data_IF_462408062435
#
_entry.id   IF_462408062435
#
_cell.length_a   1.000
_cell.length_b   1.000
_cell.length_c   1.000
_cell.angle_alpha   90.00
_cell.angle_beta   90.00
_cell.angle_gamma   90.00
#
_symmetry.space_group_name_H-M   'P 1'
#
loop_
_entity.id
_entity.type
_entity.pdbx_description
1 polymer ?
#
# COMPACT_ATOMS: atom_id res chain seq x y z
N UNK A 1 -1.48 6.85 -4.40
CA UNK A 1 -0.98 6.77 -5.97
C UNK A 1 0.20 7.56 -6.53
N UNK A 2 -0.13 8.85 -5.97
CA UNK A 2 1.05 10.16 -6.34
C UNK A 2 2.23 9.75 -5.14
N UNK A 3 2.13 9.16 -3.85
CA UNK A 3 3.35 8.79 -3.58
C UNK A 3 4.27 7.96 -3.57
N UNK A 4 3.65 7.04 -4.96
CA UNK A 4 3.94 5.98 -5.25
C UNK A 4 4.96 6.12 -6.86
N UNK A 5 4.16 7.28 -7.06
CA UNK A 5 5.17 7.86 -8.50
C UNK A 5 6.37 8.74 -7.89
N UNK A 6 5.69 9.26 -6.86
CA UNK A 6 7.23 9.90 -6.22
C UNK A 6 8.02 9.09 -5.31
N UNK A 7 8.00 7.75 -5.25
CA UNK A 7 8.77 6.86 -5.03
C UNK A 7 9.75 6.53 -6.24
N UNK A 8 8.70 6.69 -7.74
CA UNK A 8 9.56 5.73 -8.68
C UNK A 8 10.27 7.31 -9.17
N UNK A 9 9.84 8.63 -8.86
CA UNK A 9 10.58 9.72 -9.30
C UNK A 9 12.28 9.21 -8.55
N UNK A 10 11.78 9.56 -6.73
CA UNK A 10 13.26 9.78 -5.98
C UNK A 10 14.12 8.31 -6.11
N UNK A 11 13.89 7.44 -6.24
CA UNK A 11 14.32 6.11 -6.19
C UNK A 11 14.33 5.33 -7.26
N UNK A 12 15.11 5.36 -8.30
CA UNK A 12 14.97 4.72 -9.53
C UNK A 12 15.92 3.48 -9.61
N UNK A 13 16.34 2.86 -8.41
CA UNK A 13 16.62 1.54 -8.33
C UNK A 13 15.74 0.44 -8.03
N UNK A 14 14.43 0.78 -7.47
CA UNK A 14 13.22 0.27 -7.13
C UNK A 14 12.41 -0.20 -8.97
N UNK A 15 12.23 0.78 -10.31
CA UNK A 15 11.94 0.38 -11.55
C UNK A 15 12.27 -0.94 -11.42
N UNK A 16 11.45 -1.89 -12.70
CA UNK A 16 11.46 -3.25 -12.90
C UNK A 16 11.51 -4.58 -11.66
N UNK A 17 11.45 -3.71 -10.27
CA UNK A 17 11.73 -4.73 -9.25
C UNK A 17 10.33 -4.89 -8.21
N UNK A 18 9.62 -3.88 -8.73
CA UNK A 18 8.35 -3.87 -7.13
C UNK A 18 7.29 -3.55 -8.42
N UNK A 19 6.06 -3.54 -7.70
CA UNK A 19 4.89 -3.54 -8.11
C UNK A 19 4.07 -3.24 -6.95
N UNK A 20 3.30 -2.40 -7.54
CA UNK A 20 1.83 -1.83 -6.69
C UNK A 20 0.78 -2.08 -7.37
N UNK A 21 0.19 -3.23 -6.59
CA UNK A 21 -1.19 -3.15 -6.28
C UNK A 21 -2.64 -3.11 -5.65
N UNK A 22 -2.99 -2.09 -6.42
CA UNK A 22 -4.46 -1.44 -5.77
C UNK A 22 -5.78 -2.41 -6.14
N UNK A 23 -6.12 -3.13 -5.31
CA UNK A 23 -7.73 -3.48 -5.08
C UNK A 23 -8.40 -2.89 -4.31
N UNK A 24 -9.19 -2.15 -5.32
CA UNK A 24 -10.78 -1.00 -5.02
C UNK A 24 -11.74 -1.92 -5.42
N UNK A 25 -12.77 -2.88 -4.65
CA UNK A 25 -13.90 -3.55 -5.54
C UNK A 25 -15.01 -1.98 -5.74
N UNK A 26 -15.67 -2.11 -6.56
CA UNK A 26 -16.94 -1.45 -6.84
C UNK A 26 -17.72 -1.45 -5.58
N UNK A 27 -17.77 0.23 -5.32
CA UNK A 27 -18.96 0.55 -4.11
C UNK A 27 -19.50 1.21 -4.45
N UNK A 28 -21.04 1.17 -3.96
CA UNK A 28 -21.68 2.79 -3.98
C UNK A 28 -21.97 3.48 -5.48
N UNK A 29 -21.66 2.46 -6.43
CA UNK A 29 -21.71 2.77 -7.77
C UNK A 29 -22.16 3.86 -8.83
N UNK A 30 -23.83 4.13 -8.27
CA UNK A 30 -24.78 5.06 -8.40
C UNK A 30 -24.10 6.80 -7.93
N UNK A 31 -23.55 6.63 -6.95
CA UNK A 31 -23.18 7.81 -6.38
C UNK A 31 -22.13 8.87 -7.18
N UNK A 32 -22.30 9.80 -7.59
CA UNK A 32 -21.35 10.50 -8.45
C UNK A 32 -20.12 10.79 -7.73
N UNK A 33 -19.96 10.77 -6.44
CA UNK A 33 -18.42 11.34 -6.05
C UNK A 33 -17.81 10.03 -6.11
N UNK A 34 -18.41 8.44 -6.05
CA UNK A 34 -17.51 7.65 -6.21
C UNK A 34 -17.14 7.34 -7.73
N UNK A 35 -17.82 7.71 -8.47
CA UNK A 35 -17.84 7.59 -9.97
C UNK A 35 -16.34 8.50 -10.32
N UNK A 36 -16.75 9.72 -10.05
CA UNK A 36 -15.41 10.91 -10.21
C UNK A 36 -14.28 10.40 -9.50
N UNK A 37 -13.99 9.75 -8.00
CA UNK A 37 -12.79 9.56 -7.56
C UNK A 37 -12.23 8.19 -8.50
N UNK A 38 -13.27 7.31 -8.95
CA UNK A 38 -12.83 5.85 -9.44
C UNK A 38 -12.16 6.62 -11.19
N UNK A 39 -12.64 7.59 -11.91
CA UNK A 39 -12.17 8.10 -12.83
C UNK A 39 -10.88 8.68 -12.66
N UNK A 40 -10.71 9.70 -11.34
CA UNK A 40 -9.34 10.18 -11.24
C UNK A 40 -8.15 8.91 -11.16
N UNK A 41 -8.72 7.83 -9.80
CA UNK A 41 -7.99 6.81 -9.79
C UNK A 41 -7.45 5.86 -10.85
N UNK A 42 -8.20 5.79 -11.59
CA UNK A 42 -7.86 5.08 -13.69
C UNK A 42 -7.05 5.80 -14.72
N UNK A 43 -7.34 7.59 -14.05
CA UNK A 43 -6.62 7.90 -14.57
C UNK A 43 -5.04 8.71 -14.32
N UNK A 44 -5.23 8.25 -13.14
CA UNK A 44 -3.75 8.73 -12.35
C UNK A 44 -2.95 6.99 -12.54
N UNK A 45 -3.62 5.81 -12.68
CA UNK A 45 -2.77 4.13 -12.87
C UNK A 45 -2.15 4.60 -14.42
N UNK A 46 -3.12 4.52 -15.16
CA UNK A 46 -2.87 5.00 -16.93
C UNK A 46 -1.59 5.77 -16.95
N UNK A 47 -1.44 7.27 -16.03
CA UNK A 47 -0.39 7.79 -16.48
C UNK A 47 0.78 8.03 -16.18
N UNK A 48 0.37 7.02 -14.34
CA UNK A 48 1.74 6.39 -14.05
C UNK A 48 2.74 5.40 -15.25
N UNK A 49 1.45 4.42 -15.33
CA UNK A 49 2.17 3.56 -15.96
C UNK A 49 2.62 3.69 -17.47
N UNK A 50 2.17 4.35 -18.30
CA UNK A 50 2.32 5.31 -19.47
C UNK A 50 3.79 5.68 -19.35
N UNK A 51 4.43 6.45 -18.05
CA UNK A 51 5.60 7.27 -17.71
C UNK A 51 6.63 6.27 -17.58
N UNK A 52 6.49 5.55 -16.41
CA UNK A 52 7.40 4.32 -15.86
C UNK A 52 7.28 2.93 -16.30
N UNK A 53 6.41 2.28 -17.13
CA UNK A 53 6.28 1.19 -17.89
C UNK A 53 7.20 0.36 -18.71
N UNK A 54 7.28 -0.84 -18.98
CA UNK A 54 8.78 -0.78 -19.83
C UNK A 54 8.09 -2.82 -19.84
N UNK A 55 8.79 -2.86 -21.12
CA UNK A 55 8.40 -4.38 -21.69
C UNK A 55 8.27 -5.02 -19.99
N UNK A 56 7.85 -6.29 -19.83
CA UNK A 56 7.69 -7.09 -19.11
C UNK A 56 7.49 -6.98 -17.83
N UNK A 57 6.85 -5.25 -17.71
CA UNK A 57 6.75 -4.34 -16.03
C UNK A 57 5.84 -3.34 -15.72
N UNK A 58 4.36 -3.95 -15.40
CA UNK A 58 3.71 -2.61 -15.26
C UNK A 58 4.00 -2.65 -13.95
N UNK A 59 3.83 -0.87 -14.03
CA UNK A 59 4.52 -0.65 -11.97
C UNK A 59 2.86 -0.52 -11.46
N UNK A 60 2.05 -0.70 -11.64
CA UNK A 60 0.62 -0.34 -11.20
C UNK A 60 -0.58 -0.88 -11.67
N UNK A 61 -0.74 -2.03 -11.12
CA UNK A 61 -1.99 -3.21 -11.00
C UNK A 61 -3.38 -2.14 -10.66
N UNK A 62 -4.20 -1.74 -11.23
CA UNK A 62 -5.60 -1.20 -10.40
C UNK A 62 -6.53 -2.09 -10.55
N UNK A 63 -7.35 -2.63 -9.92
CA UNK A 63 -8.44 -3.79 -10.01
C UNK A 63 -9.44 -3.57 -9.16
N UNK A 64 -10.74 -2.90 -10.28
CA UNK A 64 -11.21 -2.80 -9.64
C UNK A 64 -12.74 -3.97 -9.31
N UNK A 65 -12.36 -5.17 -8.63
CA UNK A 65 -13.16 -6.35 -9.04
C UNK A 65 -12.85 -6.90 -7.47
N UNK A 66 -14.21 -7.43 -7.44
CA UNK A 66 -14.39 -8.31 -5.79
C UNK A 66 -13.15 -9.49 -5.52
N UNK A 67 -12.86 -9.21 -4.50
CA UNK A 67 -11.86 -11.01 -4.11
C UNK A 67 -12.68 -11.23 -3.16
N UNK A 68 -12.68 -12.85 -2.83
CA UNK A 68 -12.82 -13.27 -1.73
C UNK A 68 -11.34 -13.12 -0.79
N UNK A 69 -11.86 -12.84 0.78
CA UNK A 69 -11.60 -12.45 2.00
C UNK A 69 -10.14 -13.53 1.79
N UNK A 70 -10.29 -14.73 2.08
CA UNK A 70 -8.83 -16.06 1.78
C UNK A 70 -8.14 -15.64 0.90
N UNK A 71 -8.29 -14.74 -0.21
CA UNK A 71 -7.56 -14.40 -1.81
C UNK A 71 -6.68 -13.15 -1.12
N UNK A 72 -7.45 -12.40 -0.22
CA UNK A 72 -6.94 -11.37 -0.03
C UNK A 72 -5.86 -11.42 0.77
N UNK A 73 -5.58 -12.29 2.28
CA UNK A 73 -5.20 -12.94 3.05
C UNK A 73 -3.83 -13.33 2.37
N UNK A 74 -3.62 -14.18 1.01
CA UNK A 74 -2.77 -14.90 0.72
C UNK A 74 -2.47 -13.50 -0.11
N UNK A 75 -2.88 -12.74 -0.60
CA UNK A 75 -1.79 -11.44 -1.01
C UNK A 75 -1.57 -10.86 -0.55
N UNK A 76 -1.83 -10.46 1.24
CA UNK A 76 -1.09 -9.65 1.87
C UNK A 76 0.22 -10.37 2.57
N UNK A 77 -0.16 -11.86 2.53
CA UNK A 77 1.02 -12.42 2.94
C UNK A 77 2.11 -12.61 1.76
N UNK A 78 1.78 -12.50 0.85
CA UNK A 78 3.19 -12.15 -0.19
C UNK A 78 3.85 -11.18 -0.56
N UNK A 79 2.41 -10.01 -0.30
CA UNK A 79 3.16 -8.28 -0.19
C UNK A 79 4.38 -8.02 0.91
N UNK A 80 5.76 -7.53 0.35
CA UNK A 80 6.16 -6.85 1.11
C UNK A 80 5.89 -5.90 1.34
N UNK A 81 4.96 -5.21 1.03
CA UNK A 81 4.57 -4.13 1.56
C UNK A 81 3.28 -3.50 1.90
N UNK A 82 2.30 -3.38 3.04
CA UNK A 82 1.48 -3.17 2.95
C UNK A 82 0.97 -1.29 2.93
N UNK A 83 0.73 -0.71 2.51
CA UNK A 83 0.08 0.73 2.39
C UNK A 83 -1.64 0.95 2.75
N UNK A 84 -1.13 1.32 3.80
CA UNK A 84 -2.56 1.56 4.40
C UNK A 84 -2.87 3.31 4.53
N UNK A 85 -3.23 4.38 4.00
CA UNK A 85 -3.07 5.65 4.09
C UNK A 85 -4.37 6.18 4.28
N UNK A 86 -5.60 6.00 4.63
CA UNK A 86 -6.61 6.60 4.54
C UNK A 86 -6.27 8.50 5.02
N UNK A 87 -7.17 9.40 4.35
CA UNK A 87 -7.20 10.43 4.79
C UNK A 87 -7.45 10.76 6.02
N UNK A 88 -8.58 9.80 6.41
CA UNK A 88 -9.66 9.59 7.81
C UNK A 88 -10.00 8.17 7.90
N UNK A 89 -10.00 7.52 8.79
CA UNK A 89 -10.36 5.96 9.43
C UNK A 89 -10.00 5.46 10.99
N UNK A 90 -11.58 5.57 11.00
CA UNK A 90 -11.56 5.37 12.80
C UNK A 90 -11.04 3.78 13.08
N UNK A 91 -10.40 3.08 12.30
CA UNK A 91 -10.08 1.94 12.76
C UNK A 91 -8.83 1.23 11.78
N UNK A 92 -9.82 1.31 10.32
CA UNK A 92 -9.28 0.28 9.53
C UNK A 92 -8.33 -1.10 9.83
N UNK A 93 -9.66 -2.20 9.52
CA UNK A 93 -9.43 -3.64 10.04
C UNK A 93 -8.20 -4.18 9.04
N UNK A 94 -7.87 -3.15 7.78
CA UNK A 94 -7.42 -3.89 6.67
C UNK A 94 -5.90 -4.10 7.29
N UNK A 95 -5.23 -3.02 7.82
CA UNK A 95 -3.72 -3.16 7.99
C UNK A 95 -3.60 -3.92 9.43
N UNK A 96 -4.73 -3.93 10.12
CA UNK A 96 -4.16 -5.07 11.05
C UNK A 96 -4.24 -6.61 10.74
N UNK A 97 -5.36 -7.11 9.46
CA UNK A 97 -5.53 -8.35 8.85
C UNK A 97 -4.13 -8.29 8.21
N UNK A 98 -3.75 -7.38 7.30
CA UNK A 98 -1.79 -7.37 6.48
C UNK A 98 -0.97 -7.91 7.85
N UNK A 99 -0.30 -7.19 9.19
CA UNK A 99 -0.06 -7.85 9.70
C UNK A 99 -0.15 -9.38 10.15
N UNK A 100 -2.06 -9.41 10.60
CA UNK A 100 -1.41 -11.00 11.20
C UNK A 100 -1.95 -12.09 10.02
N UNK A 101 -1.74 -11.54 8.44
CA UNK A 101 -1.55 -12.71 7.52
C UNK A 101 -0.06 -12.89 7.36
N UNK A 102 1.12 -11.77 7.90
CA UNK A 102 2.17 -12.20 7.32
C UNK A 102 2.98 -13.39 7.87
N UNK A 103 3.87 -13.86 7.56
CA UNK A 103 4.97 -15.14 7.80
C UNK A 103 5.43 -14.29 8.92
N UNK A 104 5.66 -14.97 10.00
CA UNK A 104 7.13 -14.41 11.36
C UNK A 104 7.89 -14.81 11.27
N UNK A 105 8.88 -15.32 10.14
CA UNK A 105 9.87 -15.59 9.79
C UNK A 105 10.41 -14.88 8.45
N UNK A 106 9.46 -14.51 7.83
CA UNK A 106 9.79 -13.25 6.50
C UNK A 106 8.63 -11.98 6.47
N UNK A 107 8.45 -11.47 7.73
CA UNK A 107 7.19 -10.40 7.67
C UNK A 107 6.98 -9.33 6.22
N UNK A 108 6.55 -9.16 5.65
CA UNK A 108 6.41 -7.30 5.46
C UNK A 108 6.24 -6.47 6.20
N UNK A 109 6.20 -4.90 5.65
CA UNK A 109 5.99 -3.80 6.28
C UNK A 109 4.85 -3.20 6.16
N UNK A 110 4.44 -2.72 7.40
CA UNK A 110 3.17 -2.17 7.16
C UNK A 110 3.35 -0.24 6.96
N UNK A 111 3.07 0.36 6.28
CA UNK A 111 2.70 1.69 6.37
C UNK A 111 1.70 2.25 6.46
N UNK A 112 1.67 2.97 7.45
CA UNK A 112 0.06 3.38 7.99
C UNK A 112 -0.40 5.23 8.19
N UNK A 113 -1.18 5.35 8.03
CA UNK A 113 -1.36 6.88 8.24
C UNK A 113 -1.70 7.15 9.40
N UNK A 114 -1.28 8.14 10.23
CA UNK A 114 -1.45 8.48 11.42
C UNK A 114 -2.97 8.68 11.44
N UNK A 115 -3.58 8.80 11.02
CA UNK A 115 -5.52 9.17 10.63
C UNK A 115 -6.12 7.83 10.74
N UNK A 116 -5.33 6.97 10.66
CA UNK A 116 -6.13 5.52 11.01
C UNK A 116 -6.40 5.07 12.50
N UNK A 117 -7.63 4.89 12.52
CA UNK A 117 -7.37 4.38 14.37
C UNK A 117 -6.65 3.18 15.25
N UNK A 118 -6.12 2.41 14.07
CA UNK A 118 -4.91 1.16 14.37
C UNK A 118 -3.77 1.95 14.30
N UNK A 119 -3.28 3.17 14.25
CA UNK A 119 -2.02 3.86 14.37
C UNK A 119 -2.16 3.80 16.23
N UNK A 120 -2.84 4.32 16.44
CA UNK A 120 -3.13 4.11 18.25
C UNK A 120 -2.22 2.45 18.61
N UNK A 121 -2.65 1.59 18.01
CA UNK A 121 -2.48 0.14 18.33
C UNK A 121 -1.53 -0.66 17.81
N UNK A 122 -1.06 0.10 16.77
CA UNK A 122 0.07 -0.68 15.34
C UNK A 122 1.16 0.16 15.48
N UNK A 123 1.91 0.26 16.70
CA UNK A 123 2.83 1.86 16.95
C UNK A 123 4.03 1.38 16.18
N UNK A 124 4.71 0.47 15.78
CA UNK A 124 5.61 0.17 15.31
C UNK A 124 5.67 -0.33 13.59
N UNK A 125 4.32 0.07 12.60
CA UNK A 125 4.15 0.74 11.57
C UNK A 125 5.38 1.50 11.03
N UNK A 126 5.55 1.79 10.10
CA UNK A 126 5.97 3.45 9.61
C UNK A 126 4.70 4.14 9.85
N UNK A 127 4.54 4.80 10.48
CA UNK A 127 3.32 5.97 10.61
C UNK A 127 3.67 6.98 9.61
N UNK A 128 2.44 7.27 9.01
CA UNK A 128 3.16 8.87 7.97
C UNK A 128 1.76 9.53 7.81
N UNK A 129 1.92 10.61 7.64
CA UNK A 129 0.95 11.68 7.40
C UNK A 129 1.06 11.55 5.67
N UNK A 130 -0.51 11.24 5.23
CA UNK A 130 -1.01 10.90 4.14
C UNK A 130 -0.90 12.12 2.95
N UNK A 131 -1.26 13.05 3.77
CA UNK A 131 -1.07 14.88 2.94
C UNK A 131 0.63 14.88 2.61
N UNK A 132 0.99 14.28 3.60
CA UNK A 132 2.82 14.13 2.71
C UNK A 132 3.27 13.23 1.86
N UNK A 133 3.12 13.45 0.40
CA UNK A 133 3.49 12.55 -0.94
C UNK A 133 4.99 12.28 -0.82
N UNK A 134 6.00 13.31 -0.07
CA UNK A 134 7.39 12.71 -0.01
C UNK A 134 7.98 11.75 0.85
N UNK A 135 6.87 11.76 1.90
CA UNK A 135 7.06 11.44 3.76
C UNK A 135 6.42 9.97 3.53
N UNK A 136 5.47 9.95 2.36
CA UNK A 136 5.50 8.14 1.97
C UNK A 136 5.97 7.69 0.93
N UNK A 137 6.67 8.67 -0.21
CA UNK A 137 7.58 8.06 -0.86
C UNK A 137 8.75 7.37 -0.10
N UNK A 138 9.17 8.40 0.93
CA UNK A 138 10.35 7.90 1.72
C UNK A 138 10.22 6.16 2.51
N UNK A 139 8.63 6.41 3.41
CA UNK A 139 8.24 5.42 3.92
C UNK A 139 8.24 3.98 3.14
N UNK A 140 7.89 3.98 1.81
CA UNK A 140 7.53 2.93 1.05
C UNK A 140 9.00 2.66 0.38
N UNK A 141 10.39 3.21 0.37
CA UNK A 141 11.89 3.29 0.19
C UNK A 141 12.12 2.24 1.60
N UNK A 142 12.22 2.76 2.50
CA UNK A 142 12.54 1.88 3.91
C UNK A 142 11.97 0.75 3.99
N UNK A 143 10.64 1.15 3.54
CA UNK A 143 9.96 -0.31 3.82
C UNK A 143 10.52 -1.81 3.06
N UNK A 144 10.68 -1.32 2.10
CA UNK A 144 11.27 -1.76 0.59
C UNK A 144 12.69 -2.49 0.70
N UNK A 145 13.53 -1.60 1.58
CA UNK A 145 14.81 -1.72 1.74
C UNK A 145 15.18 -1.92 3.55
N UNK A 146 13.72 -2.59 4.66
CA UNK A 146 13.95 -2.65 5.34
C UNK A 146 15.05 -3.87 5.64
N UNK A 147 15.74 -4.34 6.70
CA UNK A 147 16.24 -5.38 7.03
C UNK A 147 15.41 -6.66 7.64
N UNK A 148 15.28 -7.58 7.38
CA UNK A 148 14.44 -9.01 7.44
C UNK A 148 14.72 -8.99 9.31
N UNK A 149 15.82 -8.50 10.17
CA UNK A 149 15.68 -8.58 11.66
C UNK A 149 14.47 -7.41 12.10
N UNK A 150 14.51 -5.92 11.75
CA UNK A 150 13.99 -4.98 12.09
C UNK A 150 12.36 -5.41 11.28
N UNK A 151 12.46 -5.76 10.41
CA UNK A 151 10.98 -6.44 9.57
C UNK A 151 10.64 -7.48 11.00
N UNK A 152 11.25 -8.32 11.09
CA UNK A 152 10.75 -9.26 12.71
C UNK A 152 10.29 -8.53 13.63
N UNK A 153 10.92 -7.77 14.16
CA UNK A 153 11.27 -6.96 15.31
C UNK A 153 9.36 -6.34 14.97
N UNK A 154 9.39 -5.68 14.47
CA UNK A 154 8.41 -4.55 14.17
C UNK A 154 7.07 -5.35 14.11
N UNK A 155 7.48 -6.81 13.27
CA UNK A 155 5.83 -7.48 13.38
C UNK A 155 5.43 -8.38 14.13
N UNK A 156 6.36 -8.51 15.55
CA UNK A 156 6.45 -9.25 16.47
C UNK A 156 5.75 -8.21 17.78
N UNK A 157 6.06 -7.06 17.44
CA UNK A 157 5.33 -6.18 18.46
C UNK A 157 3.77 -5.68 17.94
N UNK A 158 3.87 -5.66 16.86
CA UNK A 158 2.57 -5.80 16.37
C UNK A 158 1.73 -6.46 16.57
N UNK A 159 1.67 -7.80 17.42
CA UNK A 159 0.86 -8.87 17.34
C UNK A 159 0.44 -8.88 18.93
#
# INVERSE_FOLDING_TARGET
FLAYEALLEKYPQHHGKIRYTQIAPTSRGDVQAYQDIRHQLENEAGRINGKYGQLGWTPLYYLNQHFDRKLLMKIFRYSDVGLVTPLRDGMNLVAKEYVAAQDPANPGVLVLSQFAGAANELTSALIVNPYDRDEVAAALDRALTMSLAERISRHAEML
#
